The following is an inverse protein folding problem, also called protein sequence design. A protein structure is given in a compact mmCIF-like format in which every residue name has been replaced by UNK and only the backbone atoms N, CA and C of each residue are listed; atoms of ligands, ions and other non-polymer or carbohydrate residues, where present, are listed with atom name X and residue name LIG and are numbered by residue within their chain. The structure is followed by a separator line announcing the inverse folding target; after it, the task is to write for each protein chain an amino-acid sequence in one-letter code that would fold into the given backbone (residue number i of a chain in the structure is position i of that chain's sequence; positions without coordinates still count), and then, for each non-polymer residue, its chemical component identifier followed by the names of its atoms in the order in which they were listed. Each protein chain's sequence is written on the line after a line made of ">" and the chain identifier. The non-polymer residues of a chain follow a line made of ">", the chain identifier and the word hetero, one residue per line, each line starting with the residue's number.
data_IF_891643046391
#
_entry.id   IF_891643046391
#
_cell.length_a   1.000
_cell.length_b   1.000
_cell.length_c   1.000
_cell.angle_alpha   90.00
_cell.angle_beta   90.00
_cell.angle_gamma   90.00
#
_symmetry.space_group_name_H-M   'P 1'
#
loop_
_entity.id
_entity.type
_entity.pdbx_description
1 polymer ?
#
# COMPACT_ATOMS: atom_id res chain seq x y z
N UNK A 1 -3.20 3.68 -4.63
CA UNK A 1 -1.33 3.42 -4.22
C UNK A 1 -0.63 4.83 -4.19
N UNK A 2 -0.06 5.03 -3.11
CA UNK A 2 0.09 5.78 -2.01
C UNK A 2 1.41 6.01 -2.28
N UNK A 3 2.61 4.75 -2.59
CA UNK A 3 4.25 5.14 -2.27
C UNK A 3 4.38 5.27 -1.18
N UNK A 4 3.68 5.01 0.11
CA UNK A 4 3.69 5.16 1.14
C UNK A 4 4.72 6.80 1.35
N UNK A 5 4.34 7.67 0.94
CA UNK A 5 5.26 8.91 0.41
C UNK A 5 6.49 8.74 0.56
N UNK A 6 7.50 7.57 0.33
CA UNK A 6 8.20 7.47 0.43
C UNK A 6 9.66 7.16 1.46
N UNK A 7 8.57 7.23 2.39
CA UNK A 7 9.20 6.59 3.58
C UNK A 7 8.24 6.25 4.86
N UNK A 8 8.93 4.59 4.79
CA UNK A 8 8.09 4.33 6.47
C UNK A 8 9.02 4.13 6.93
N UNK A 9 8.28 3.93 8.72
CA UNK A 9 8.96 3.99 9.42
C UNK A 9 8.37 3.14 10.75
N UNK A 10 8.88 2.08 11.62
CA UNK A 10 7.69 1.15 12.04
C UNK A 10 6.16 0.59 11.94
N UNK A 11 6.03 0.67 10.35
CA UNK A 11 5.28 0.35 10.41
C UNK A 11 4.16 1.53 9.82
N UNK A 12 4.66 2.48 9.89
CA UNK A 12 3.75 3.74 9.69
C UNK A 12 4.19 4.71 9.04
N UNK A 13 3.85 5.20 7.47
CA UNK A 13 4.23 6.31 6.90
C UNK A 13 3.74 7.79 6.66
N UNK A 14 4.07 8.53 6.54
CA UNK A 14 3.85 9.68 6.13
C UNK A 14 2.19 10.29 5.59
N UNK A 15 2.02 8.52 4.53
CA UNK A 15 0.55 8.41 3.83
C UNK A 15 -0.52 8.40 5.00
N UNK A 16 0.40 7.26 6.13
CA UNK A 16 -0.88 6.90 7.31
C UNK A 16 -1.46 7.75 8.16
N UNK A 17 -0.77 9.05 8.37
CA UNK A 17 -1.18 10.11 8.83
C UNK A 17 -2.75 11.02 8.31
N UNK A 18 -2.27 10.91 6.97
CA UNK A 18 -3.37 11.75 6.27
C UNK A 18 -4.47 10.89 5.53
N UNK A 19 -3.96 9.58 5.16
CA UNK A 19 -5.10 8.61 4.53
C UNK A 19 -5.43 7.52 5.60
N UNK A 20 -6.54 6.92 6.34
CA UNK A 20 -7.10 5.51 6.97
C UNK A 20 -6.49 4.31 5.83
N UNK A 21 -7.01 4.62 4.11
CA UNK A 21 -6.87 3.67 3.43
C UNK A 21 -5.17 3.68 2.64
N UNK A 22 -3.84 3.59 3.72
CA UNK A 22 -2.89 3.84 2.44
C UNK A 22 -2.29 3.09 2.46
N UNK A 23 -2.12 1.55 3.19
CA UNK A 23 -1.54 0.52 2.86
C UNK A 23 -2.38 -1.01 3.40
N UNK A 24 -2.15 -2.11 2.14
CA UNK A 24 -2.74 -3.11 2.60
C UNK A 24 -4.03 -3.47 1.88
N UNK A 25 -5.10 -4.57 2.45
CA UNK A 25 -6.51 -4.58 2.16
C UNK A 25 -7.74 -4.15 3.28
N UNK A 26 -8.38 -3.39 2.50
CA UNK A 26 -9.53 -2.81 3.37
C UNK A 26 -10.68 -3.63 2.08
N UNK A 27 -11.72 -4.07 3.57
CA UNK A 27 -13.02 -4.64 3.37
C UNK A 27 -13.88 -3.86 3.88
N UNK A 28 -15.14 -3.28 2.89
CA UNK A 28 -16.25 -2.88 3.09
C UNK A 28 -17.49 -3.61 3.04
N UNK A 29 -18.38 -4.23 3.76
CA UNK A 29 -19.46 -5.34 3.36
C UNK A 29 -18.82 -6.23 2.53
N UNK A 30 -18.99 -6.25 1.08
CA UNK A 30 -19.19 -7.00 -0.17
C UNK A 30 -17.94 -6.34 -0.84
N UNK A 31 -16.92 -5.52 -0.96
CA UNK A 31 -16.77 -4.71 -1.75
C UNK A 31 -15.08 -4.77 -0.66
N UNK A 32 -14.24 -4.98 -1.45
CA UNK A 32 -12.69 -5.10 -1.38
C UNK A 32 -11.61 -4.03 -1.71
N UNK A 33 -11.21 -3.26 -1.23
CA UNK A 33 -10.15 -2.09 -1.31
C UNK A 33 -8.68 -2.83 -1.17
N UNK A 34 -7.73 -2.97 -2.29
CA UNK A 34 -6.31 -3.33 -1.64
C UNK A 34 -5.48 -1.88 -2.76
N UNK A 35 -4.98 -1.17 -1.30
CA UNK A 35 -4.02 -0.07 -1.82
C UNK A 35 -2.71 -0.70 -1.80
N UNK A 36 -1.90 -1.12 -3.15
CA UNK A 36 -0.57 -1.42 -2.46
C UNK A 36 0.36 0.07 -2.15
N UNK A 37 1.37 -0.03 -1.82
CA UNK A 37 2.68 1.13 -1.48
C UNK A 37 3.51 0.85 -2.93
N UNK A 38 3.27 -0.41 -3.09
CA UNK A 38 4.17 -0.58 -5.01
C UNK A 38 5.15 -0.25 -5.17
N UNK A 39 5.80 -0.34 -6.20
CA UNK A 39 6.93 -0.50 -6.99
C UNK A 39 7.92 0.78 -7.27
N UNK A 40 6.82 2.31 -7.66
CA UNK A 40 7.01 3.23 -7.95
C UNK A 40 7.71 3.90 -7.39
N UNK A 41 8.30 5.47 -7.85
CA UNK A 41 8.97 6.79 -6.93
C UNK A 41 8.86 7.91 -7.81
N UNK A 42 8.40 9.00 -6.97
CA UNK A 42 7.91 10.10 -7.45
C UNK A 42 9.42 11.30 -7.01
N UNK A 43 9.72 11.49 -8.33
CA UNK A 43 11.09 12.68 -8.08
C UNK A 43 12.54 11.90 -7.82
N UNK A 44 12.54 11.36 -6.51
CA UNK A 44 13.83 10.87 -5.89
C UNK A 44 13.68 9.30 -5.84
N UNK A 45 14.69 8.48 -6.59
CA UNK A 45 14.50 6.81 -6.14
C UNK A 45 14.76 6.34 -4.65
N UNK A 46 14.43 7.37 -3.45
CA UNK A 46 14.97 7.36 -1.96
C UNK A 46 13.76 6.71 -1.73
N UNK A 47 13.97 5.25 -1.77
CA UNK A 47 13.27 4.29 -0.52
C UNK A 47 13.93 4.52 0.76
N UNK A 48 13.45 5.44 1.70
CA UNK A 48 14.00 5.29 3.34
C UNK A 48 13.25 3.88 4.37
N UNK A 49 14.35 3.11 4.69
CA UNK A 49 13.81 2.45 5.83
C UNK A 49 13.47 0.97 5.57
N UNK A 50 11.94 1.02 5.55
CA UNK A 50 10.97 0.11 5.30
C UNK A 50 10.06 0.45 4.26
N UNK A 51 10.38 1.09 3.44
CA UNK A 51 9.46 1.17 1.92
C UNK A 51 10.20 0.07 0.81
N UNK A 52 9.92 -0.89 1.43
CA UNK A 52 10.34 -2.02 0.22
C UNK A 52 9.34 -2.27 -0.95
N UNK A 53 9.68 -2.83 -2.21
CA UNK A 53 8.59 -2.67 -2.81
C UNK A 53 7.77 -4.02 -2.94
N UNK A 54 6.58 -3.98 -2.79
CA UNK A 54 5.95 -5.09 -2.64
C UNK A 54 5.30 -5.46 -3.93
N UNK A 55 4.97 -6.49 -4.22
CA UNK A 55 3.90 -7.23 -5.58
C UNK A 55 3.60 -8.17 -4.80
N UNK A 56 1.32 -7.70 -5.16
CA UNK A 56 0.96 -8.28 -4.69
C UNK A 56 -0.18 -8.86 -6.00
N UNK A 57 -0.10 -10.58 -5.74
CA UNK A 57 -0.76 -11.46 -6.26
C UNK A 57 -2.91 -11.10 -5.93
N UNK A 58 -3.66 -10.78 -6.22
CA UNK A 58 -5.16 -10.93 -6.25
C UNK A 58 -5.76 -12.20 -6.77
N UNK A 59 -6.11 -12.96 -6.49
CA UNK A 59 -6.99 -14.46 -7.00
C UNK A 59 -7.93 -14.01 -6.56
N UNK A 60 -9.32 -14.16 -7.46
CA UNK A 60 -10.47 -14.13 -7.51
C UNK A 60 -10.67 -15.42 -7.62
N UNK A 61 -11.93 -16.16 -6.54
CA UNK A 61 -12.20 -17.26 -6.58
C UNK A 61 -14.04 -17.32 -6.90
N UNK A 62 -14.50 -18.16 -8.15
CA UNK A 62 -16.04 -18.26 -8.20
C UNK A 62 -16.60 -19.26 -6.99
N UNK A 63 -17.73 -18.74 -6.69
CA UNK A 63 -18.54 -19.57 -5.44
C UNK A 63 -18.98 -20.59 -6.12
N UNK A 64 -19.09 -21.83 -5.97
CA UNK A 64 -19.36 -23.42 -6.13
C UNK A 64 -20.54 -23.23 -6.60
#
# INVERSE_FOLDING_TARGET
>A
HTHAMQFEAFGHSLASLRYPEWSGLYRDGKQYLYVNIGVGCIMLPARFLDATPEITVITLRRKP
#
